data_IF_664779836130
#
_entry.id   IF_664779836130
#
_cell.length_a   1.000
_cell.length_b   1.000
_cell.length_c   1.000
_cell.angle_alpha   90.00
_cell.angle_beta   90.00
_cell.angle_gamma   90.00
#
_symmetry.space_group_name_H-M   'P 1'
#
loop_
_entity.id
_entity.type
_entity.pdbx_description
1 polymer ?
#
# COMPACT_ATOMS: atom_id res chain seq x y z
N UNK A 1 -15.78 25.28 1.01
CA UNK A 1 -15.81 25.60 -0.38
C UNK A 1 -14.55 24.85 -0.94
N UNK A 2 -13.34 25.25 -0.06
CA UNK A 2 -12.30 24.35 -0.62
C UNK A 2 -11.93 23.06 -1.08
N UNK A 3 -12.88 22.35 -0.70
CA UNK A 3 -12.65 20.67 -0.99
C UNK A 3 -13.92 20.66 -1.78
N UNK A 4 -15.14 21.31 -1.78
CA UNK A 4 -15.96 20.80 -3.32
C UNK A 4 -15.15 21.67 -4.72
N UNK A 5 -14.25 22.67 -4.36
CA UNK A 5 -13.39 23.52 -5.85
C UNK A 5 -12.17 22.29 -6.22
N UNK A 6 -11.34 21.68 -5.14
CA UNK A 6 -10.52 20.26 -4.96
C UNK A 6 -11.90 19.19 -6.00
N UNK A 7 -12.84 18.70 -5.20
CA UNK A 7 -13.44 17.76 -6.48
C UNK A 7 -13.89 17.90 -7.80
N UNK A 8 -14.38 18.85 -7.80
CA UNK A 8 -14.51 19.44 -9.44
C UNK A 8 -13.18 19.54 -10.27
N UNK A 9 -12.01 20.31 -10.12
CA UNK A 9 -10.88 19.81 -10.41
C UNK A 9 -10.33 19.09 -10.59
N UNK A 10 -10.68 17.83 -9.82
CA UNK A 10 -10.28 16.73 -10.05
C UNK A 10 -10.28 15.59 -10.71
N UNK A 11 -12.38 15.91 -10.42
CA UNK A 11 -12.81 14.50 -11.74
C UNK A 11 -12.86 15.58 -12.92
N UNK A 12 -13.21 16.80 -12.86
CA UNK A 12 -14.19 17.16 -14.37
C UNK A 12 -12.59 18.77 -15.01
N UNK A 13 -12.85 18.83 -16.19
CA UNK A 13 -12.16 19.73 -17.06
C UNK A 13 -12.90 20.58 -17.80
N UNK A 14 -12.46 21.82 -18.02
CA UNK A 14 -13.25 23.05 -19.00
C UNK A 14 -12.24 22.62 -20.30
N UNK A 15 -13.42 22.47 -21.25
CA UNK A 15 -13.70 22.18 -22.67
C UNK A 15 -13.63 23.28 -23.25
N UNK A 16 -13.63 23.93 -24.54
CA UNK A 16 -14.12 25.08 -25.22
C UNK A 16 -14.13 26.68 -24.70
N UNK A 17 -14.24 27.34 -25.70
CA UNK A 17 -13.65 28.66 -25.61
C UNK A 17 -15.04 29.52 -25.48
N UNK A 18 -14.57 31.41 -24.99
CA UNK A 18 -15.90 31.91 -24.82
C UNK A 18 -17.09 31.39 -24.27
N UNK A 19 -18.38 31.78 -25.21
CA UNK A 19 -19.56 30.98 -24.46
C UNK A 19 -19.95 29.76 -24.72
N UNK A 20 -18.92 29.41 -25.04
CA UNK A 20 -19.17 27.42 -25.71
C UNK A 20 -18.32 26.95 -24.07
N UNK A 21 -18.01 27.14 -23.35
CA UNK A 21 -17.36 26.65 -22.23
C UNK A 21 -18.25 25.45 -21.60
N UNK A 22 -17.85 24.04 -21.79
CA UNK A 22 -18.66 22.86 -20.95
C UNK A 22 -17.85 22.58 -20.15
N UNK A 23 -18.62 21.98 -19.17
CA UNK A 23 -17.73 20.69 -18.08
C UNK A 23 -17.58 19.45 -18.39
N UNK A 24 -16.61 18.83 -18.39
CA UNK A 24 -16.46 17.28 -19.07
C UNK A 24 -16.23 16.80 -17.50
N UNK A 25 -16.51 15.42 -17.33
CA UNK A 25 -16.15 14.63 -16.60
C UNK A 25 -14.79 13.72 -17.16
N UNK A 26 -13.90 13.57 -16.22
CA UNK A 26 -12.13 12.63 -16.44
C UNK A 26 -12.81 11.60 -16.36
N UNK A 27 -11.68 10.81 -17.12
CA UNK A 27 -12.71 9.22 -17.32
C UNK A 27 -11.41 8.94 -16.22
N UNK A 28 -12.54 7.57 -15.83
CA UNK A 28 -11.72 6.81 -14.47
C UNK A 28 -9.87 7.11 -13.97
N UNK A 29 -9.09 6.49 -15.35
CA UNK A 29 -7.91 6.33 -15.90
C UNK A 29 -7.75 7.38 -15.77
N UNK A 30 -7.79 8.90 -15.94
CA UNK A 30 -7.18 10.11 -15.81
C UNK A 30 -6.98 11.05 -14.09
N UNK A 31 -8.40 10.52 -13.46
CA UNK A 31 -8.62 10.79 -11.91
C UNK A 31 -7.35 10.28 -11.27
N UNK A 32 -6.55 11.08 -10.34
CA UNK A 32 -5.22 10.21 -9.64
C UNK A 32 -5.97 9.39 -9.03
N UNK A 33 -5.35 8.74 -7.79
CA UNK A 33 -5.64 7.74 -6.83
C UNK A 33 -5.97 8.75 -5.89
N UNK A 34 -5.39 9.49 -5.18
CA UNK A 34 -5.29 10.39 -3.82
C UNK A 34 -6.33 11.42 -3.89
N UNK A 35 -6.85 11.43 -5.22
CA UNK A 35 -9.00 12.49 -5.35
C UNK A 35 -9.43 12.23 -4.32
N UNK A 36 -9.84 13.38 -3.81
CA UNK A 36 -10.86 13.07 -3.25
C UNK A 36 -12.46 12.65 -3.17
N UNK A 37 -12.31 11.45 -2.09
CA UNK A 37 -13.63 10.62 -2.29
C UNK A 37 -14.29 11.11 -1.78
N UNK A 38 -14.62 11.84 -0.43
CA UNK A 38 -15.78 11.93 0.16
C UNK A 38 -15.23 13.11 1.08
N UNK A 39 -15.89 14.57 1.01
CA UNK A 39 -15.48 16.08 1.39
C UNK A 39 -15.53 15.88 2.99
N UNK A 40 -16.73 15.01 3.24
CA UNK A 40 -16.52 14.66 5.15
C UNK A 40 -15.13 13.99 5.65
N UNK A 41 -14.42 13.42 4.84
CA UNK A 41 -13.31 12.70 5.01
C UNK A 41 -12.51 12.23 3.96
N UNK A 42 -11.30 13.54 3.70
CA UNK A 42 -10.91 14.14 2.90
C UNK A 42 -8.80 13.10 2.78
N UNK A 43 -9.06 12.21 3.79
CA UNK A 43 -7.61 11.40 4.14
C UNK A 43 -8.02 9.94 3.35
N UNK A 44 -9.63 9.54 3.17
CA UNK A 44 -10.12 8.54 2.87
C UNK A 44 -9.68 8.64 1.43
N UNK A 45 -8.78 8.50 0.63
CA UNK A 45 -8.78 8.05 -1.19
C UNK A 45 -9.11 6.80 -1.66
N UNK A 46 -8.15 6.41 -2.58
CA UNK A 46 -8.53 5.64 -3.78
C UNK A 46 -7.59 4.60 -4.16
N UNK A 47 -7.87 3.26 -4.21
CA UNK A 47 -6.85 2.67 -5.05
C UNK A 47 -7.70 1.16 -5.50
N UNK A 48 -7.40 1.43 -7.00
CA UNK A 48 -7.85 0.57 -8.01
C UNK A 48 -7.84 -1.04 -7.90
N UNK A 49 -7.28 -1.91 -6.71
CA UNK A 49 -7.08 -2.51 -6.24
C UNK A 49 -7.79 -2.72 -4.82
N UNK A 50 -7.81 -1.86 -3.41
CA UNK A 50 -8.09 -2.09 -2.35
C UNK A 50 -9.26 -1.43 -2.34
N UNK A 51 -9.74 -0.40 -2.90
CA UNK A 51 -11.29 0.41 -3.30
C UNK A 51 -10.58 1.96 -2.54
N UNK A 52 -11.84 2.41 -2.29
CA UNK A 52 -11.81 3.52 -1.12
C UNK A 52 -11.62 3.22 0.28
N UNK A 53 -10.88 4.21 0.64
CA UNK A 53 -10.55 4.31 2.00
C UNK A 53 -9.01 4.79 2.96
N UNK A 54 -8.92 3.73 3.62
CA UNK A 54 -7.61 3.47 4.13
C UNK A 54 -7.09 1.73 4.07
N UNK A 55 -5.88 1.91 4.29
CA UNK A 55 -4.80 1.08 4.17
C UNK A 55 -4.72 0.58 5.87
N UNK A 56 -3.83 -0.48 6.75
CA UNK A 56 -3.21 -0.58 8.14
C UNK A 56 -2.29 -1.16 7.41
N UNK A 57 -0.92 -0.84 7.61
CA UNK A 57 0.70 -1.78 7.68
C UNK A 57 0.61 -2.47 9.27
N UNK A 58 0.49 -3.70 9.32
CA UNK A 58 1.11 -4.11 10.36
C UNK A 58 2.14 -5.31 10.55
N UNK A 59 2.74 -5.02 11.79
CA UNK A 59 3.56 -6.31 11.86
C UNK A 59 3.17 -6.96 13.31
N UNK A 60 3.20 -7.91 13.35
CA UNK A 60 2.89 -9.23 14.63
C UNK A 60 4.28 -10.42 14.86
N UNK A 61 4.22 -10.74 16.10
CA UNK A 61 5.47 -11.88 16.38
C UNK A 61 4.39 -12.99 16.05
N UNK A 62 5.01 -13.69 15.64
CA UNK A 62 4.50 -15.38 15.37
C UNK A 62 5.12 -16.43 16.09
N UNK A 63 4.89 -17.24 16.08
CA UNK A 63 5.31 -18.97 16.52
C UNK A 63 5.51 -19.61 15.75
N UNK A 64 6.66 -20.58 14.97
CA UNK A 64 6.45 -21.64 14.54
C UNK A 64 6.16 -22.24 15.66
N UNK A 65 4.59 -23.37 14.91
CA UNK A 65 4.58 -24.88 15.55
C UNK A 65 5.32 -25.84 14.31
N UNK A 66 5.72 -26.75 14.96
CA UNK A 66 6.63 -27.78 14.91
C UNK A 66 5.11 -28.84 14.72
N UNK A 67 4.93 -29.51 13.44
CA UNK A 67 4.02 -30.42 13.65
C UNK A 67 4.04 -31.29 14.46
N UNK A 68 4.80 -31.79 15.05
CA UNK A 68 5.18 -32.54 16.27
C UNK A 68 4.93 -32.20 17.94
N UNK A 69 5.47 -30.88 17.74
CA UNK A 69 5.38 -30.04 19.33
C UNK A 69 3.73 -29.43 19.50
N UNK A 70 4.03 -29.33 21.24
CA UNK A 70 2.98 -29.06 21.39
C UNK A 70 3.26 -27.27 21.53
N UNK A 71 1.93 -26.68 21.16
CA UNK A 71 2.13 -24.69 21.73
C UNK A 71 3.01 -24.21 22.80
N UNK A 72 3.45 -23.94 23.13
CA UNK A 72 4.10 -23.24 24.28
C UNK A 72 2.85 -22.14 24.48
N UNK A 73 2.47 -22.08 25.06
CA UNK A 73 1.11 -21.29 25.19
C UNK A 73 1.35 -20.01 26.15
N UNK A 74 2.85 -20.60 26.65
CA UNK A 74 3.41 -19.08 27.93
C UNK A 74 3.80 -17.60 27.37
N UNK A 75 3.70 -17.43 26.13
CA UNK A 75 4.07 -16.30 25.48
C UNK A 75 2.89 -15.82 24.48
N UNK A 76 2.36 -14.53 24.43
CA UNK A 76 1.39 -14.30 23.36
C UNK A 76 2.21 -13.81 22.31
N UNK A 77 1.61 -13.78 20.92
CA UNK A 77 1.51 -13.07 19.75
C UNK A 77 1.37 -12.21 20.02
N UNK A 78 2.09 -10.61 19.44
CA UNK A 78 2.04 -9.46 19.79
C UNK A 78 2.41 -8.30 18.44
N UNK A 79 0.86 -7.77 18.28
CA UNK A 79 1.33 -6.62 17.39
C UNK A 79 2.41 -5.72 17.98
N UNK A 80 3.76 -5.38 16.78
CA UNK A 80 4.64 -4.99 17.25
C UNK A 80 4.62 -3.60 16.43
N UNK A 81 4.37 -3.31 15.20
CA UNK A 81 3.65 -1.97 14.82
C UNK A 81 2.27 -2.26 14.26
N UNK A 82 1.76 -0.75 14.14
CA UNK A 82 0.46 -0.64 13.02
C UNK A 82 0.93 1.06 12.76
N UNK A 83 0.34 0.92 11.44
CA UNK A 83 0.17 2.51 10.44
C UNK A 83 -0.83 2.09 9.50
N UNK A 84 -1.14 3.46 9.43
CA UNK A 84 -2.68 3.57 9.09
C UNK A 84 -2.63 5.04 7.93
N UNK A 85 -2.58 4.26 6.79
CA UNK A 85 -2.66 5.09 5.71
C UNK A 85 -3.03 4.85 4.64
N UNK A 86 -3.51 6.35 3.56
CA UNK A 86 -4.58 5.92 2.54
C UNK A 86 -4.18 5.09 1.48
N UNK A 87 -5.59 5.22 1.58
CA UNK A 87 -5.69 3.55 0.16
C UNK A 87 -4.63 3.03 -1.07
N UNK A 88 -4.59 4.74 -1.40
CA UNK A 88 -3.39 5.12 -2.47
C UNK A 88 -2.08 4.70 -2.73
N UNK A 89 -1.72 4.65 -1.13
CA UNK A 89 -0.20 4.09 -1.05
C UNK A 89 0.37 2.62 -0.89
N UNK A 90 1.35 2.39 -1.57
CA UNK A 90 1.79 1.12 -1.81
C UNK A 90 2.84 0.17 -0.73
N UNK A 91 2.51 -0.73 -0.88
CA UNK A 91 2.99 -1.68 0.10
C UNK A 91 4.62 -2.05 0.08
N UNK A 92 5.18 -1.73 -1.09
CA UNK A 92 6.60 -1.38 -0.92
C UNK A 92 7.15 -0.87 0.03
N UNK A 93 6.44 0.74 0.24
CA UNK A 93 6.92 1.71 1.06
C UNK A 93 6.92 1.53 2.31
N UNK A 94 6.13 0.70 2.88
CA UNK A 94 5.76 0.45 4.14
C UNK A 94 6.71 -0.28 5.43
N UNK A 95 7.48 -0.83 4.44
CA UNK A 95 8.59 -2.09 5.13
C UNK A 95 10.02 -0.71 6.11
N UNK A 96 10.71 0.05 5.64
CA UNK A 96 11.68 1.26 5.98
C UNK A 96 11.34 1.45 6.97
N UNK A 97 9.71 2.50 7.26
CA UNK A 97 9.70 2.95 8.03
C UNK A 97 8.39 2.44 9.28
N UNK A 98 8.39 0.96 8.98
CA UNK A 98 8.38 -0.40 10.23
C UNK A 98 9.33 -0.76 10.98
N UNK A 99 10.55 -0.74 9.97
CA UNK A 99 11.75 -1.06 10.96
C UNK A 99 12.26 -0.28 11.53
N UNK A 100 12.56 1.17 11.09
CA UNK A 100 12.82 2.14 11.63
C UNK A 100 12.32 2.34 13.10
N UNK A 101 10.79 2.04 13.33
CA UNK A 101 9.81 2.47 14.29
C UNK A 101 10.19 1.52 15.33
N UNK A 102 10.42 0.59 14.91
CA UNK A 102 10.80 -0.77 15.88
C UNK A 102 11.96 -0.90 15.73
N UNK A 103 13.28 -0.44 14.92
CA UNK A 103 14.24 0.08 16.30
C UNK A 103 14.70 0.52 16.98
N UNK A 104 13.69 1.62 17.18
CA UNK A 104 13.83 3.46 17.88
C UNK A 104 12.86 2.63 19.26
N UNK A 105 12.03 1.55 19.33
CA UNK A 105 11.68 1.22 20.22
C UNK A 105 12.15 -0.11 21.04
N UNK A 106 13.24 -0.49 20.40
CA UNK A 106 14.02 -1.61 20.59
C UNK A 106 13.56 -3.02 20.57
N UNK A 107 12.46 -3.25 19.64
CA UNK A 107 11.58 -4.24 19.18
C UNK A 107 11.43 -4.68 18.04
N UNK A 108 12.67 -4.28 17.09
CA UNK A 108 13.28 -5.03 15.81
C UNK A 108 13.18 -6.48 15.51
N UNK A 109 12.40 -6.66 14.36
CA UNK A 109 12.41 -8.08 14.29
C UNK A 109 13.88 -8.80 13.61
N UNK A 110 14.67 -9.85 14.08
CA UNK A 110 15.63 -9.99 13.25
C UNK A 110 15.70 -10.61 11.86
N UNK A 111 14.01 -11.59 11.69
CA UNK A 111 13.94 -11.44 10.46
C UNK A 111 12.20 -11.22 10.34
N UNK A 112 12.18 -10.85 9.08
CA UNK A 112 10.12 -10.46 8.98
C UNK A 112 9.95 -11.01 7.67
N UNK A 113 9.17 -11.71 7.77
CA UNK A 113 7.98 -12.71 6.66
C UNK A 113 7.03 -11.75 6.48
N UNK A 114 7.15 -11.59 5.06
CA UNK A 114 6.33 -10.71 4.22
C UNK A 114 5.67 -11.13 3.04
N UNK A 115 4.60 -10.71 2.38
CA UNK A 115 4.16 -11.01 0.43
C UNK A 115 5.10 -10.26 -0.09
N UNK A 116 4.93 -10.90 -1.19
CA UNK A 116 6.27 -10.70 -2.32
C UNK A 116 6.17 -9.43 -2.45
N UNK A 117 5.20 -8.23 -2.71
CA UNK A 117 5.26 -7.00 -2.69
C UNK A 117 6.01 -6.31 -1.73
N UNK A 118 6.68 -6.92 -0.70
CA UNK A 118 6.99 -5.66 0.46
C UNK A 118 8.51 -6.51 -0.26
N UNK A 119 8.94 -7.49 -0.54
CA UNK A 119 10.57 -8.26 -0.66
C UNK A 119 11.21 -7.74 -2.01
N UNK A 120 11.12 -6.27 -2.46
CA UNK A 120 11.62 -5.88 -3.47
C UNK A 120 13.17 -5.93 -3.16
N UNK A 121 14.06 -5.74 -3.92
CA UNK A 121 15.46 -5.72 -4.29
C UNK A 121 16.07 -4.70 -3.42
N UNK A 122 15.62 -2.98 -3.39
CA UNK A 122 15.51 -1.98 -2.67
C UNK A 122 15.33 -2.02 -1.40
N UNK A 123 14.04 -2.70 -0.50
CA UNK A 123 14.12 -3.26 0.33
C UNK A 123 14.56 -4.39 1.25
N UNK A 124 15.15 -5.25 0.33
CA UNK A 124 16.26 -6.70 1.10
C UNK A 124 17.21 -5.51 1.35
N UNK A 125 18.31 -4.78 0.25
CA UNK A 125 19.31 -4.40 0.75
C UNK A 125 19.22 -3.18 1.80
N UNK A 126 17.89 -2.38 2.18
CA UNK A 126 18.19 -1.32 3.30
C UNK A 126 17.58 -1.97 4.65
N UNK A 127 16.76 -3.03 4.64
CA UNK A 127 16.26 -3.79 5.82
C UNK A 127 17.64 -4.59 6.22
N UNK A 128 19.00 -4.90 5.38
CA UNK A 128 19.61 -5.89 6.04
C UNK A 128 21.00 -4.80 6.03
N UNK A 129 21.06 -3.49 5.90
CA UNK A 129 22.21 -2.39 6.12
C UNK A 129 21.53 -2.42 7.85
N UNK A 130 20.13 -2.49 8.22
CA UNK A 130 19.60 -2.41 9.59
C UNK A 130 19.86 -3.91 10.37
N UNK A 131 20.50 -4.68 9.93
CA UNK A 131 19.99 -5.98 10.22
C UNK A 131 18.96 -6.78 10.72
N UNK A 132 18.19 -6.62 9.58
CA UNK A 132 16.97 -6.96 9.51
C UNK A 132 16.80 -8.09 8.07
N UNK A 133 16.38 -9.38 8.35
CA UNK A 133 16.50 -10.01 7.06
C UNK A 133 14.88 -10.03 6.58
N UNK A 134 15.19 -9.76 5.25
CA UNK A 134 13.20 -10.10 4.76
C UNK A 134 13.24 -11.15 3.69
N UNK A 135 12.03 -12.14 4.34
CA UNK A 135 11.82 -13.40 4.07
C UNK A 135 10.69 -12.73 2.98
N UNK A 136 10.58 -12.92 1.23
CA UNK A 136 9.30 -12.55 0.78
C UNK A 136 9.52 -13.44 -0.77
N UNK A 137 8.04 -14.05 -0.51
CA UNK A 137 7.94 -15.33 -2.04
C UNK A 137 8.68 -14.43 -3.20
N UNK A 138 9.26 -14.64 -4.22
CA UNK A 138 9.29 -14.31 -5.76
C UNK A 138 8.27 -13.44 -6.27
N UNK A 139 8.30 -12.63 -6.85
CA UNK A 139 7.27 -12.47 -7.64
C UNK A 139 7.07 -13.16 -8.98
N UNK A 140 6.20 -13.84 -9.07
CA UNK A 140 5.77 -14.25 -10.86
C UNK A 140 6.24 -13.82 -12.04
N UNK A 141 6.65 -14.30 -13.18
CA UNK A 141 6.80 -13.54 -14.70
C UNK A 141 5.35 -12.89 -14.43
N UNK A 142 5.81 -11.52 -15.19
CA UNK A 142 4.52 -10.79 -15.57
C UNK A 142 3.65 -11.57 -16.66
N UNK A 143 2.64 -11.42 -16.85
CA UNK A 143 1.57 -11.88 -18.07
C UNK A 143 2.42 -11.10 -19.19
N UNK A 144 3.06 -11.89 -20.18
CA UNK A 144 3.38 -11.50 -22.00
C UNK A 144 1.61 -10.93 -22.45
N UNK A 145 1.22 -9.60 -23.11
CA UNK A 145 0.12 -9.40 -23.39
C UNK A 145 0.13 -10.53 -24.64
N UNK A 146 -1.45 -10.82 -24.37
CA UNK A 146 -1.71 -11.65 -25.39
C UNK A 146 -1.75 -11.03 -27.03
N UNK A 147 -0.25 -11.76 -27.40
CA UNK A 147 -0.38 -11.45 -28.94
C UNK A 147 -1.35 -12.74 -29.65
N UNK A 148 -2.34 -11.26 -30.36
CA UNK A 148 -3.72 -12.27 -30.71
C UNK A 148 -3.54 -12.09 -32.39
N UNK A 149 -2.56 -13.20 -32.88
CA UNK A 149 -2.57 -13.63 -33.99
C UNK A 149 -3.99 -13.29 -34.60
N UNK A 150 -4.04 -11.79 -35.80
CA UNK A 150 -5.19 -11.90 -37.15
C UNK A 150 -4.81 -12.86 -38.21
N UNK A 151 -5.92 -13.25 -37.91
CA UNK A 151 -5.97 -14.14 -38.79
C UNK A 151 -5.85 -13.50 -39.93
#
# INVERSE_FOLDING_TARGET
>A
YHLLERVLSEQCRVTGKGTDKKIEIKKAKEVPSNSLQNPSDSDATYDGYKGTGYQIQMMETYKEIDKDEKPDKSKPNLITYVDVEPAHEQDCDAIQPAIDDTQFRGCAPDELQCDAKYGSDENVQKAKEKGVTIIAPTMGPKESPKVALKD
#
